data_IF_099570110668
#
_entry.id   IF_099570110668
#
_cell.length_a   1.000
_cell.length_b   1.000
_cell.length_c   1.000
_cell.angle_alpha   90.00
_cell.angle_beta   90.00
_cell.angle_gamma   90.00
#
_symmetry.space_group_name_H-M   'P 1'
#
loop_
_entity.id
_entity.type
_entity.pdbx_description
1 polymer ?
#
# COMPACT_ATOMS: atom_id res chain seq x y z
N UNK A 1 -5.39 -8.02 5.42
CA UNK A 1 -5.07 -7.94 6.80
C UNK A 1 -4.18 -9.14 6.98
N UNK A 2 -3.35 -8.79 8.50
CA UNK A 2 -2.13 -9.48 8.21
C UNK A 2 -2.90 -10.96 8.97
N UNK A 3 -2.08 -12.14 8.66
CA UNK A 3 -2.11 -13.65 9.55
C UNK A 3 -1.64 -13.63 11.19
N UNK A 4 -2.81 -13.24 12.01
CA UNK A 4 -2.35 -13.36 13.42
C UNK A 4 -2.20 -14.63 13.89
N UNK A 5 -2.48 -15.39 13.52
CA UNK A 5 -2.78 -17.04 13.62
C UNK A 5 -1.41 -17.69 14.38
N UNK A 6 -0.45 -17.55 13.90
CA UNK A 6 0.94 -18.01 14.47
C UNK A 6 0.91 -17.56 15.54
N UNK A 7 0.75 -15.83 15.91
CA UNK A 7 0.99 -15.61 17.49
C UNK A 7 -0.13 -15.84 18.67
N UNK A 8 -1.02 -16.39 18.27
CA UNK A 8 -2.59 -16.97 19.00
C UNK A 8 -2.02 -17.20 20.26
N UNK A 9 -0.96 -17.98 20.40
CA UNK A 9 -0.86 -18.79 21.90
C UNK A 9 -0.01 -17.50 22.78
N UNK A 10 0.67 -16.77 22.14
CA UNK A 10 1.29 -15.54 23.10
C UNK A 10 0.56 -14.48 23.34
N UNK A 11 -0.86 -13.96 22.61
CA UNK A 11 -1.66 -13.25 23.05
C UNK A 11 -2.06 -13.08 24.36
N UNK A 12 -2.26 -11.88 25.25
CA UNK A 12 -2.50 -11.90 26.10
C UNK A 12 -3.88 -11.44 26.03
N UNK A 13 -4.25 -10.68 25.53
CA UNK A 13 -5.67 -10.29 24.53
C UNK A 13 -6.69 -11.15 24.35
N UNK A 14 -7.66 -11.08 25.00
CA UNK A 14 -8.74 -12.48 24.70
C UNK A 14 -9.73 -11.88 23.13
N UNK A 15 -9.46 -10.81 23.09
CA UNK A 15 -10.31 -10.34 22.08
C UNK A 15 -9.52 -9.23 21.14
N UNK A 16 -9.41 -9.17 19.55
CA UNK A 16 -8.48 -7.97 18.95
C UNK A 16 -10.15 -6.79 18.52
N UNK A 17 -11.52 -7.47 18.47
CA UNK A 17 -12.18 -6.95 18.27
C UNK A 17 -12.01 -5.11 18.64
N UNK A 18 -12.05 -4.34 17.88
CA UNK A 18 -12.38 -2.60 17.60
C UNK A 18 -10.76 -2.37 18.97
N UNK A 19 -10.10 -3.15 19.63
CA UNK A 19 -8.89 -3.07 20.03
C UNK A 19 -8.07 -1.89 19.71
N UNK A 20 -7.46 -1.61 17.96
CA UNK A 20 -6.95 -0.47 17.63
C UNK A 20 -7.56 0.81 17.76
N UNK A 21 -9.19 0.41 17.63
CA UNK A 21 -10.22 1.74 17.43
C UNK A 21 -9.75 2.59 18.96
N UNK A 22 -10.20 1.06 19.99
CA UNK A 22 -9.92 2.08 21.49
C UNK A 22 -8.73 2.69 21.88
N UNK A 23 -7.62 2.31 21.06
CA UNK A 23 -6.32 2.32 21.75
C UNK A 23 -6.21 3.71 20.99
N UNK A 24 -6.76 4.25 19.67
CA UNK A 24 -6.19 5.17 18.56
C UNK A 24 -7.31 6.33 18.37
N UNK A 25 -8.60 5.99 18.81
CA UNK A 25 -9.95 7.05 18.44
C UNK A 25 -10.21 7.64 19.87
N UNK A 26 -10.42 8.83 20.20
CA UNK A 26 -10.91 9.89 21.46
C UNK A 26 -12.38 9.14 21.05
N UNK A 27 -12.69 8.78 22.72
CA UNK A 27 -13.99 7.78 22.89
C UNK A 27 -15.20 8.32 22.47
N UNK A 28 -15.07 9.58 22.16
CA UNK A 28 -16.46 10.25 21.25
C UNK A 28 -16.43 9.80 19.76
N UNK A 29 -15.57 9.34 19.64
CA UNK A 29 -15.50 8.69 17.81
C UNK A 29 -14.99 6.97 17.95
N UNK A 30 -15.65 6.61 19.33
CA UNK A 30 -15.39 5.28 19.45
C UNK A 30 -16.29 4.27 18.53
N UNK A 31 -17.85 5.17 18.49
CA UNK A 31 -18.74 4.25 17.68
C UNK A 31 -18.96 4.70 16.62
N UNK A 32 -18.14 5.33 15.60
CA UNK A 32 -17.21 5.63 14.42
C UNK A 32 -17.47 4.59 13.61
N UNK A 33 -17.94 4.33 12.24
CA UNK A 33 -18.08 3.15 11.33
C UNK A 33 -17.14 3.63 10.51
N UNK A 34 -16.20 3.03 10.13
CA UNK A 34 -15.55 3.32 8.80
C UNK A 34 -15.88 3.23 7.33
N UNK A 35 -15.77 4.69 7.11
CA UNK A 35 -16.26 4.70 5.43
C UNK A 35 -15.19 4.06 4.24
N UNK A 36 -15.74 3.60 3.86
CA UNK A 36 -15.03 2.95 2.40
C UNK A 36 -15.03 3.49 1.47
N UNK A 37 -16.27 4.79 1.45
CA UNK A 37 -16.15 5.66 -0.02
C UNK A 37 -15.39 5.81 -0.27
N UNK A 38 -14.52 6.56 0.36
CA UNK A 38 -13.05 6.74 -0.37
C UNK A 38 -11.99 5.53 -1.15
N UNK A 39 -12.07 4.99 -0.63
CA UNK A 39 -11.19 3.87 -1.14
C UNK A 39 -11.93 3.36 -2.06
N UNK A 40 -13.31 2.91 -1.93
CA UNK A 40 -13.97 2.41 -3.43
C UNK A 40 -13.46 3.57 -4.13
N UNK A 41 -14.01 4.83 -3.87
CA UNK A 41 -13.95 5.57 -5.57
C UNK A 41 -12.58 5.08 -5.91
N UNK A 42 -11.34 5.50 -5.05
CA UNK A 42 -9.86 5.04 -5.95
C UNK A 42 -9.70 3.86 -6.60
N UNK A 43 -10.19 2.66 -5.73
CA UNK A 43 -9.90 1.48 -6.78
C UNK A 43 -10.75 1.93 -7.75
N UNK A 44 -11.94 2.24 -7.86
CA UNK A 44 -12.53 2.36 -8.92
C UNK A 44 -11.65 3.68 -10.09
N UNK A 45 -10.88 4.46 -9.59
CA UNK A 45 -10.45 5.37 -10.60
C UNK A 45 -9.01 4.50 -11.36
N UNK A 46 -8.96 3.83 -10.50
CA UNK A 46 -7.25 2.94 -10.38
C UNK A 46 -7.30 2.33 -11.66
N UNK A 47 -8.43 0.92 -11.40
CA UNK A 47 -9.03 0.52 -12.35
C UNK A 47 -9.50 0.85 -14.03
N UNK A 48 -10.32 2.04 -13.91
CA UNK A 48 -11.06 2.19 -15.05
C UNK A 48 -10.07 3.27 -15.64
N UNK A 49 -9.37 3.89 -15.11
CA UNK A 49 -8.39 4.96 -15.42
C UNK A 49 -6.73 4.51 -15.51
N UNK A 50 -6.08 5.44 -16.46
CA UNK A 50 -4.44 4.84 -17.02
C UNK A 50 -3.39 6.43 -16.40
N UNK A 51 -3.36 7.22 -15.77
CA UNK A 51 -2.77 8.29 -15.15
C UNK A 51 -1.13 7.77 -15.17
N UNK A 52 -0.34 8.72 -15.62
CA UNK A 52 0.80 8.30 -15.20
C UNK A 52 1.20 8.25 -14.15
N UNK A 53 1.15 7.38 -13.52
CA UNK A 53 1.58 7.16 -11.66
C UNK A 53 2.85 5.90 -11.27
N UNK A 54 3.52 6.23 -10.95
CA UNK A 54 4.49 4.97 -9.82
C UNK A 54 4.45 5.02 -8.51
N UNK A 55 4.06 3.54 -8.58
CA UNK A 55 4.05 2.84 -6.87
C UNK A 55 5.41 2.63 -6.73
N UNK A 56 5.58 2.38 -5.53
CA UNK A 56 6.77 1.78 -4.92
C UNK A 56 7.19 1.10 -3.61
N UNK A 57 6.64 0.26 -3.59
CA UNK A 57 6.46 -0.47 -2.29
C UNK A 57 7.63 -1.68 -1.95
N UNK A 58 7.83 -1.54 -0.11
CA UNK A 58 9.12 -2.31 0.00
C UNK A 58 8.18 -3.99 0.18
N UNK A 59 8.88 -4.57 -0.18
CA UNK A 59 8.38 -6.56 -0.05
C UNK A 59 8.10 -6.92 1.41
N UNK A 60 8.89 -6.61 2.34
CA UNK A 60 8.99 -6.68 3.84
C UNK A 60 8.12 -5.89 4.59
N UNK A 61 7.55 -4.61 3.91
CA UNK A 61 6.55 -3.42 4.47
C UNK A 61 5.26 -3.83 4.84
N UNK A 62 4.89 -3.95 6.18
CA UNK A 62 3.35 -4.31 6.04
C UNK A 62 2.73 -3.83 5.68
N UNK A 63 3.08 -2.39 5.26
CA UNK A 63 1.64 -1.88 4.43
C UNK A 63 1.42 -1.73 3.32
N UNK A 64 2.11 -2.61 2.69
CA UNK A 64 2.16 -3.03 1.02
C UNK A 64 1.24 -3.93 0.91
N UNK A 65 1.02 -4.71 2.08
CA UNK A 65 -0.84 -5.44 2.20
C UNK A 65 -1.79 -4.23 1.39
N UNK A 66 -1.56 -3.19 1.66
CA UNK A 66 -2.70 -2.48 1.74
C UNK A 66 -2.52 -1.43 0.59
N UNK A 67 -1.82 -2.04 -0.35
CA UNK A 67 -1.12 -1.12 -1.85
C UNK A 67 -1.83 -1.73 -2.98
N UNK A 68 -1.32 -1.18 -4.25
CA UNK A 68 -1.95 -1.14 -5.17
C UNK A 68 -1.45 -2.80 -6.05
N UNK A 69 -0.54 -3.25 -5.25
CA UNK A 69 0.30 -4.50 -6.15
C UNK A 69 -0.48 -5.57 -6.70
N UNK A 70 -2.16 -5.45 -6.86
CA UNK A 70 -2.84 -6.04 -7.94
C UNK A 70 -3.25 -5.78 -8.98
N UNK A 71 -3.07 -4.64 -8.73
CA UNK A 71 -2.87 -3.45 -9.96
C UNK A 71 -1.68 -4.42 -11.26
N UNK A 72 -2.69 -4.53 -12.70
CA UNK A 72 -1.60 -5.40 -13.41
C UNK A 72 -2.27 -4.56 -15.11
N UNK A 73 -1.74 -4.77 -16.22
CA UNK A 73 -2.06 -4.43 -17.63
C UNK A 73 -1.96 -2.91 -17.63
N UNK A 74 -1.55 -1.67 -16.93
CA UNK A 74 -2.12 -0.73 -17.34
C UNK A 74 -0.78 -0.41 -17.69
N UNK A 75 -0.88 0.83 -19.11
CA UNK A 75 0.47 1.53 -19.91
C UNK A 75 1.45 2.32 -19.04
N UNK A 76 0.41 3.19 -17.88
CA UNK A 76 0.93 4.56 -17.77
C UNK A 76 0.83 3.96 -15.97
N UNK A 77 0.85 3.07 -15.39
CA UNK A 77 0.28 3.14 -13.91
C UNK A 77 1.76 1.78 -13.59
N UNK A 78 3.04 2.35 -12.91
CA UNK A 78 3.84 1.46 -12.64
C UNK A 78 3.98 0.77 -11.12
N UNK A 79 4.50 -0.19 -11.39
CA UNK A 79 4.27 -0.45 -9.77
C UNK A 79 5.12 -1.40 -9.23
N UNK A 80 6.12 -1.20 -8.58
CA UNK A 80 7.85 -1.83 -8.21
C UNK A 80 7.89 -1.60 -6.74
N UNK A 81 8.10 -3.34 -6.90
CA UNK A 81 8.17 -3.87 -5.42
C UNK A 81 9.56 -4.09 -5.15
N UNK A 82 10.11 -3.34 -4.24
CA UNK A 82 11.65 -3.92 -3.81
C UNK A 82 11.69 -5.25 -3.26
N UNK A 83 12.69 -5.88 -3.95
CA UNK A 83 12.97 -6.87 -3.11
C UNK A 83 13.37 -7.12 -1.70
N UNK A 84 13.09 -7.71 -0.51
CA UNK A 84 13.38 -7.50 0.93
C UNK A 84 13.26 -5.97 1.27
N UNK A 85 12.96 -4.81 1.00
CA UNK A 85 12.53 -3.38 0.82
C UNK A 85 11.87 -3.16 1.97
N UNK A 86 11.58 -2.38 3.02
CA UNK A 86 11.48 -2.02 4.38
C UNK A 86 10.40 -0.82 3.71
N UNK A 87 9.72 0.02 4.55
CA UNK A 87 8.92 1.18 4.61
C UNK A 87 9.81 2.18 4.00
N UNK A 88 10.98 1.83 3.65
CA UNK A 88 11.87 3.17 3.48
C UNK A 88 11.89 2.90 1.97
N UNK A 89 11.44 2.30 1.29
CA UNK A 89 11.37 1.70 -0.08
C UNK A 89 11.21 2.75 -1.02
N UNK A 90 11.97 3.15 -1.66
CA UNK A 90 11.99 4.59 -2.93
C UNK A 90 12.73 4.29 -4.05
N UNK A 91 12.66 5.32 -5.20
CA UNK A 91 13.23 4.69 -6.16
C UNK A 91 14.87 4.59 -6.11
N UNK A 92 15.63 5.19 -5.10
CA UNK A 92 17.30 5.28 -5.36
C UNK A 92 17.71 3.98 -4.42
N UNK A 93 16.78 2.50 -3.87
CA UNK A 93 16.80 1.78 -3.24
C UNK A 93 16.17 0.84 -4.35
N UNK A 94 15.56 0.79 -5.44
CA UNK A 94 15.21 -0.31 -6.08
C UNK A 94 16.34 -1.02 -6.45
N UNK A 95 16.65 -1.79 -7.24
CA UNK A 95 17.40 -2.46 -8.07
C UNK A 95 17.68 -2.16 -9.20
N UNK A 96 18.90 -1.79 -9.61
CA UNK A 96 19.50 -0.83 -10.82
C UNK A 96 18.61 -1.36 -11.87
N UNK A 97 17.76 -2.16 -12.42
CA UNK A 97 17.17 -2.17 -13.73
C UNK A 97 15.77 -1.81 -13.43
N UNK A 98 15.14 -1.80 -12.05
CA UNK A 98 13.72 -1.31 -11.34
C UNK A 98 14.45 0.47 -11.73
N UNK A 99 15.22 0.61 -10.77
CA UNK A 99 15.49 2.28 -10.72
C UNK A 99 15.64 2.75 -11.64
N UNK A 100 16.89 2.53 -12.93
CA UNK A 100 16.82 3.25 -14.25
C UNK A 100 15.08 3.18 -15.29
N UNK A 101 14.14 2.03 -14.87
CA UNK A 101 13.28 2.28 -15.76
C UNK A 101 12.15 3.53 -15.05
N UNK A 102 12.44 3.19 -13.82
CA UNK A 102 11.85 4.28 -12.91
C UNK A 102 11.90 5.70 -13.80
N UNK A 103 13.16 5.69 -13.52
CA UNK A 103 13.70 7.04 -14.04
C UNK A 103 13.54 7.27 -15.27
N UNK A 104 13.65 6.55 -16.53
CA UNK A 104 13.64 6.56 -17.67
C UNK A 104 11.76 6.91 -17.70
N UNK A 105 10.85 6.41 -17.30
CA UNK A 105 9.45 7.00 -17.19
C UNK A 105 9.20 8.21 -16.66
N UNK A 106 9.72 8.63 -15.60
CA UNK A 106 9.72 9.95 -15.13
C UNK A 106 9.87 10.74 -15.74
N UNK A 107 11.60 11.06 -16.68
CA UNK A 107 12.10 11.64 -17.74
C UNK A 107 11.23 11.92 -18.93
N UNK A 108 10.81 10.79 -19.43
CA UNK A 108 9.87 10.67 -20.65
C UNK A 108 8.92 11.47 -20.21
N UNK A 109 7.98 11.40 -19.85
CA UNK A 109 7.03 11.57 -18.86
C UNK A 109 7.07 13.59 -18.73
N UNK A 110 8.31 13.78 -18.66
CA UNK A 110 8.40 15.63 -18.42
C UNK A 110 8.86 15.97 -19.62
N UNK A 111 8.87 14.91 -20.52
CA UNK A 111 9.06 15.90 -21.90
C UNK A 111 7.80 15.81 -23.28
N UNK A 112 6.85 15.07 -22.44
CA UNK A 112 5.64 14.95 -22.89
C UNK A 112 4.66 16.17 -22.74
#
# INVERSE_FOLDING_TARGET
GYDIRPFKKYLTIKTSKDYLKRLMLPEELGDMKFDKTLSRKIIHFLKNNDPKMIFIYGQNDPWTAAGVTWLKGKKNIHVFVEPNGSHLARIGTLPQKEKEEAIGLIKKWLEE
#
